data_IF_323655655345
#
_entry.id   IF_323655655345
#
_cell.length_a   1.000
_cell.length_b   1.000
_cell.length_c   1.000
_cell.angle_alpha   90.00
_cell.angle_beta   90.00
_cell.angle_gamma   90.00
#
_symmetry.space_group_name_H-M   'P 1'
#
loop_
_entity.id
_entity.type
_entity.pdbx_description
1 polymer ?
#
# COMPACT_ATOMS: atom_id res chain seq x y z
N UNK A 1 -18.12 23.36 -12.93
CA UNK A 1 -18.05 22.55 -11.44
C UNK A 1 -17.53 23.31 -10.38
N UNK A 2 -17.92 23.93 -9.06
CA UNK A 2 -17.11 23.79 -8.37
C UNK A 2 -16.48 22.46 -7.27
N UNK A 3 -15.41 22.59 -7.14
CA UNK A 3 -15.21 21.12 -6.19
C UNK A 3 -14.37 21.33 -4.61
N UNK A 4 -15.12 20.80 -3.67
CA UNK A 4 -14.77 21.19 -2.44
C UNK A 4 -14.59 19.99 -2.10
N UNK A 5 -13.12 19.62 -0.85
CA UNK A 5 -12.68 18.54 -0.38
C UNK A 5 -13.23 18.90 1.26
N UNK A 6 -13.66 17.44 2.05
CA UNK A 6 -13.77 17.59 3.56
C UNK A 6 -12.54 16.35 4.18
N UNK A 7 -12.77 17.02 5.33
CA UNK A 7 -11.91 15.81 5.86
C UNK A 7 -13.08 15.09 7.24
N UNK A 8 -12.66 14.05 7.34
CA UNK A 8 -13.53 13.52 8.19
C UNK A 8 -14.26 13.75 9.44
N UNK A 9 -13.84 15.35 9.55
CA UNK A 9 -14.49 16.18 10.73
C UNK A 9 -15.52 17.25 10.47
N UNK A 10 -15.49 17.10 8.74
CA UNK A 10 -16.76 17.97 7.85
C UNK A 10 -15.95 19.48 7.59
N UNK A 11 -14.59 19.14 7.93
CA UNK A 11 -14.12 20.50 8.03
C UNK A 11 -13.57 20.92 6.01
N UNK A 12 -13.42 22.16 5.40
CA UNK A 12 -13.06 21.94 3.92
C UNK A 12 -11.59 22.19 4.46
N UNK A 13 -10.39 21.42 3.39
CA UNK A 13 -9.35 21.27 3.26
C UNK A 13 -8.46 21.32 2.02
N UNK A 14 -9.46 21.74 1.17
CA UNK A 14 -9.16 22.32 -0.31
C UNK A 14 -10.24 22.23 -0.69
N UNK A 15 -10.49 23.41 -2.06
CA UNK A 15 -10.99 23.61 -2.85
C UNK A 15 -10.72 23.73 -4.61
N UNK A 16 -11.44 24.18 -5.73
CA UNK A 16 -10.96 23.89 -7.15
C UNK A 16 -11.81 23.58 -8.19
N UNK A 17 -11.83 24.11 -8.92
CA UNK A 17 -13.02 23.86 -10.27
C UNK A 17 -12.39 22.90 -11.12
N UNK A 18 -13.77 22.22 -11.65
CA UNK A 18 -13.39 20.87 -12.57
C UNK A 18 -13.31 21.77 -13.89
N UNK A 19 -12.62 21.03 -15.03
CA UNK A 19 -12.56 21.63 -16.06
C UNK A 19 -12.31 20.40 -17.42
N UNK A 20 -12.81 20.15 -18.54
CA UNK A 20 -13.15 18.87 -19.11
C UNK A 20 -13.51 17.50 -18.18
N UNK A 21 -14.68 18.26 -17.11
CA UNK A 21 -15.24 16.99 -16.83
C UNK A 21 -13.88 16.14 -15.94
N UNK A 22 -12.88 16.90 -15.64
CA UNK A 22 -11.38 16.49 -14.47
C UNK A 22 -11.69 17.31 -13.75
N UNK A 23 -10.57 16.88 -12.66
CA UNK A 23 -10.12 17.70 -11.70
C UNK A 23 -8.92 17.10 -11.17
N UNK A 24 -8.19 17.89 -10.61
CA UNK A 24 -6.82 18.11 -9.67
C UNK A 24 -6.76 19.14 -8.59
N UNK A 25 -6.89 18.57 -6.93
CA UNK A 25 -6.46 19.19 -6.26
C UNK A 25 -5.70 18.71 -5.37
N UNK A 26 -4.75 19.55 -4.90
CA UNK A 26 -3.36 19.47 -3.67
C UNK A 26 -4.44 19.41 -2.40
N UNK A 27 -4.25 18.39 -1.50
CA UNK A 27 -4.89 18.18 -0.10
C UNK A 27 -3.57 18.60 1.01
N UNK A 28 -3.90 19.12 2.01
CA UNK A 28 -2.67 18.51 3.42
C UNK A 28 -2.89 17.29 3.42
N UNK A 29 -1.73 16.77 3.72
CA UNK A 29 -1.49 15.12 4.52
C UNK A 29 -2.81 15.05 5.36
N UNK A 30 -3.26 14.18 5.20
CA UNK A 30 -4.25 13.69 5.96
C UNK A 30 -4.10 12.03 7.01
N UNK A 31 -4.21 11.81 7.86
CA UNK A 31 -4.24 10.85 8.72
C UNK A 31 -4.11 9.24 7.62
N UNK A 32 -3.50 8.36 8.14
CA UNK A 32 -4.14 6.83 7.10
C UNK A 32 -5.19 6.65 7.70
N UNK A 33 -6.50 6.09 7.29
CA UNK A 33 -7.77 5.56 7.62
C UNK A 33 -9.05 6.61 7.72
N UNK A 34 -8.26 7.87 7.49
CA UNK A 34 -9.22 8.82 7.61
C UNK A 34 -10.18 8.76 6.30
N UNK A 35 -11.91 9.27 6.47
CA UNK A 35 -12.40 9.70 4.85
C UNK A 35 -12.18 11.27 4.78
N UNK A 36 -12.27 10.80 3.38
CA UNK A 36 -12.17 12.36 2.16
C UNK A 36 -13.49 12.23 1.77
N UNK A 37 -14.26 13.72 1.82
CA UNK A 37 -15.36 13.53 1.45
C UNK A 37 -14.85 14.47 -0.26
N UNK A 38 -15.55 14.28 -1.22
CA UNK A 38 -15.17 14.73 -2.45
C UNK A 38 -16.69 16.00 -3.26
N UNK A 39 -17.00 17.02 -2.83
CA UNK A 39 -18.27 17.91 -3.37
C UNK A 39 -18.47 18.01 -4.73
N UNK A 40 -19.12 17.68 -5.44
CA UNK A 40 -19.08 19.19 -6.91
C UNK A 40 -20.19 19.39 -7.01
N UNK A 41 -20.44 21.15 -7.26
CA UNK A 41 -21.47 21.77 -7.38
C UNK A 41 -21.36 22.53 -8.51
N UNK A 42 -22.90 23.25 -8.65
CA UNK A 42 -22.61 23.95 -9.83
C UNK A 42 -24.17 24.46 -9.91
N UNK A 43 -24.31 26.07 -10.18
CA UNK A 43 -25.80 26.90 -9.89
C UNK A 43 -26.50 25.59 -10.99
N UNK A 44 -27.37 26.00 -10.50
CA UNK A 44 -28.64 25.18 -11.09
C UNK A 44 -28.50 23.44 -11.18
N UNK A 45 -27.96 22.83 -10.43
CA UNK A 45 -27.75 21.53 -10.69
C UNK A 45 -27.75 21.00 -8.92
N UNK A 46 -28.01 19.64 -9.07
CA UNK A 46 -27.61 18.80 -8.12
C UNK A 46 -26.40 18.80 -7.86
N UNK A 47 -25.90 19.00 -6.29
CA UNK A 47 -24.54 18.74 -5.84
C UNK A 47 -24.09 17.08 -6.06
N UNK A 48 -23.08 16.83 -6.15
CA UNK A 48 -22.96 15.00 -6.06
C UNK A 48 -21.59 14.84 -5.30
N UNK A 49 -21.62 14.15 -4.65
CA UNK A 49 -20.48 13.76 -3.70
C UNK A 49 -20.08 12.47 -3.91
N UNK A 50 -18.81 12.15 -3.35
CA UNK A 50 -17.69 10.84 -3.65
C UNK A 50 -17.23 10.61 -2.50
N UNK A 51 -16.79 9.63 -1.48
CA UNK A 51 -15.71 9.49 -0.75
C UNK A 51 -14.50 8.49 -0.71
N UNK A 52 -13.82 8.56 0.02
CA UNK A 52 -12.42 7.59 -0.20
C UNK A 52 -11.53 7.67 0.93
N UNK A 53 -11.47 6.80 1.30
CA UNK A 53 -10.52 5.95 2.84
C UNK A 53 -8.99 6.40 2.33
N UNK A 54 -8.51 7.56 2.50
CA UNK A 54 -6.77 7.76 3.05
C UNK A 54 -5.81 6.05 3.29
N UNK A 55 -5.24 5.32 2.28
CA UNK A 55 -4.38 4.07 3.03
C UNK A 55 -3.70 4.65 3.74
N UNK A 56 -3.58 3.68 5.19
CA UNK A 56 -2.23 3.57 5.80
C UNK A 56 -0.70 3.23 5.33
N UNK A 57 0.06 3.64 5.94
CA UNK A 57 1.50 3.15 5.52
C UNK A 57 2.35 2.05 6.36
N UNK A 58 2.41 1.08 5.96
CA UNK A 58 3.03 -0.06 7.06
C UNK A 58 4.06 1.21 7.27
N UNK A 59 4.76 -0.03 9.00
CA UNK A 59 5.84 0.12 9.60
C UNK A 59 6.75 -0.17 8.49
N UNK A 60 7.64 -0.97 9.50
CA UNK A 60 9.13 -2.03 8.75
C UNK A 60 8.77 -3.01 8.41
N UNK A 61 9.50 -3.50 7.52
CA UNK A 61 9.10 -5.25 7.04
C UNK A 61 10.88 -5.14 6.57
N UNK A 62 11.11 -5.83 7.22
CA UNK A 62 12.68 -7.33 7.44
C UNK A 62 12.35 -8.05 6.78
N UNK A 63 14.22 -8.78 5.89
CA UNK A 63 14.20 -10.09 5.76
C UNK A 63 15.60 -10.49 5.84
N UNK A 64 15.66 -11.74 6.98
CA UNK A 64 17.20 -12.16 6.61
C UNK A 64 17.62 -12.10 5.83
N UNK A 65 19.22 -12.68 5.86
CA UNK A 65 20.16 -12.38 4.80
C UNK A 65 19.56 -14.11 3.75
N UNK A 66 19.38 -14.36 2.52
CA UNK A 66 18.97 -14.98 1.71
C UNK A 66 20.62 -15.42 1.09
N UNK A 67 21.25 -17.01 1.19
CA UNK A 67 21.98 -17.49 0.43
C UNK A 67 21.79 -18.34 -0.53
N UNK A 68 22.57 -18.63 -1.35
CA UNK A 68 22.21 -20.05 -2.26
C UNK A 68 21.62 -21.07 -2.22
N UNK A 69 22.22 -21.76 -0.92
CA UNK A 69 21.49 -22.82 -0.41
C UNK A 69 20.36 -22.56 0.17
N UNK A 70 19.65 -21.06 0.88
CA UNK A 70 18.45 -20.85 1.51
C UNK A 70 17.11 -21.90 0.08
N UNK A 71 16.40 -22.17 1.43
CA UNK A 71 14.87 -22.72 0.52
C UNK A 71 14.18 -22.41 1.08
N UNK A 72 14.12 -20.92 2.32
CA UNK A 72 13.11 -19.88 2.80
C UNK A 72 13.16 -19.05 3.05
N UNK A 73 12.86 -18.09 3.07
CA UNK A 73 12.79 -16.61 3.79
C UNK A 73 12.38 -16.32 4.93
N UNK A 74 12.87 -15.68 5.48
CA UNK A 74 12.18 -15.05 6.99
C UNK A 74 12.49 -13.90 7.37
N UNK A 75 11.71 -13.22 8.03
CA UNK A 75 11.95 -11.36 8.50
C UNK A 75 10.38 -11.27 9.16
N UNK A 76 10.43 -9.91 9.59
CA UNK A 76 9.47 -9.31 10.60
C UNK A 76 8.65 -8.68 9.41
N UNK A 77 7.60 -8.16 9.80
CA UNK A 77 6.68 -7.56 9.14
C UNK A 77 5.07 -6.93 10.25
N UNK A 78 4.07 -6.53 9.59
CA UNK A 78 3.05 -6.13 9.70
C UNK A 78 2.31 -7.59 10.30
N UNK A 79 1.61 -7.67 11.89
CA UNK A 79 0.55 -8.81 12.07
C UNK A 79 -0.44 -8.57 10.90
N UNK A 80 -0.75 -10.12 10.66
CA UNK A 80 -1.85 -10.23 9.65
C UNK A 80 -1.66 -10.04 7.91
N UNK A 81 -0.70 -9.11 8.12
CA UNK A 81 -0.10 -8.86 5.97
C UNK A 81 0.17 -9.72 5.66
N UNK A 82 -0.33 -9.92 4.33
CA UNK A 82 -0.25 -10.99 3.46
C UNK A 82 1.33 -10.79 2.56
N UNK A 83 2.41 -11.81 2.86
CA UNK A 83 4.06 -11.63 2.39
C UNK A 83 3.47 -12.41 0.63
N UNK A 84 4.11 -11.86 -0.32
CA UNK A 84 4.68 -12.73 -1.29
C UNK A 84 6.01 -12.69 -1.74
N UNK A 85 6.59 -13.03 -2.21
CA UNK A 85 7.97 -12.87 -2.73
C UNK A 85 8.26 -13.13 -4.27
N UNK A 86 8.84 -12.20 -5.00
CA UNK A 86 8.64 -12.53 -6.45
C UNK A 86 10.33 -12.79 -6.56
N UNK A 87 11.04 -12.93 -7.98
CA UNK A 87 11.43 -13.02 -8.73
C UNK A 87 11.49 -12.65 -10.53
N UNK A 88 12.21 -11.41 -10.40
CA UNK A 88 11.92 -11.25 -11.99
C UNK A 88 10.30 -11.25 -12.43
N UNK A 89 9.93 -10.55 -11.36
CA UNK A 89 8.25 -10.21 -11.39
C UNK A 89 7.29 -11.40 -11.39
N UNK A 90 7.96 -12.35 -10.93
CA UNK A 90 7.26 -13.77 -11.36
C UNK A 90 7.21 -14.12 -9.55
N UNK A 91 6.02 -14.79 -8.86
CA UNK A 91 6.10 -15.07 -8.11
C UNK A 91 6.47 -16.48 -7.46
N UNK A 92 7.43 -16.39 -6.32
CA UNK A 92 8.13 -17.88 -6.20
C UNK A 92 7.53 -18.24 -5.05
N UNK A 93 7.21 -19.77 -4.42
CA UNK A 93 7.07 -20.02 -3.34
C UNK A 93 5.69 -19.84 -2.93
N UNK A 94 4.85 -20.05 -1.97
CA UNK A 94 3.30 -19.43 -1.50
C UNK A 94 3.44 -18.85 -0.47
N UNK A 95 2.61 -17.81 -0.89
CA UNK A 95 2.56 -16.51 -0.02
C UNK A 95 2.14 -17.03 1.20
N UNK A 96 2.71 -16.21 2.18
CA UNK A 96 2.06 -16.42 3.88
C UNK A 96 1.45 -15.37 4.37
N UNK A 97 1.24 -15.34 5.92
CA UNK A 97 0.85 -14.16 6.44
C UNK A 97 1.18 -13.90 7.96
N UNK A 98 1.63 -13.27 7.96
CA UNK A 98 2.47 -12.84 9.17
C UNK A 98 1.89 -12.70 10.16
N UNK A 99 2.60 -13.67 11.09
CA UNK A 99 1.89 -14.37 12.76
C UNK A 99 2.01 -13.24 13.54
N UNK A 100 0.99 -13.43 14.78
CA UNK A 100 0.67 -12.70 15.71
C UNK A 100 2.09 -11.95 16.65
N UNK A 101 3.41 -12.47 16.34
CA UNK A 101 4.43 -11.67 16.86
C UNK A 101 4.93 -11.22 16.07
N UNK A 102 4.70 -11.07 14.97
CA UNK A 102 4.82 -10.16 13.65
C UNK A 102 6.48 -11.00 12.82
N UNK A 103 6.62 -12.11 12.62
CA UNK A 103 7.26 -12.61 11.73
C UNK A 103 6.59 -13.53 10.98
N UNK A 104 7.50 -13.81 10.05
CA UNK A 104 6.70 -14.58 8.70
C UNK A 104 8.23 -15.49 7.77
N UNK A 105 7.30 -16.50 7.33
CA UNK A 105 8.21 -17.32 6.59
C UNK A 105 7.86 -18.04 4.98
N UNK A 106 8.66 -17.72 4.53
CA UNK A 106 8.24 -18.39 2.92
C UNK A 106 9.11 -19.37 2.18
N UNK A 107 8.93 -20.19 1.77
CA UNK A 107 9.70 -21.71 1.43
C UNK A 107 9.42 -21.29 -0.36
N UNK A 108 10.59 -21.43 -0.80
CA UNK A 108 11.05 -20.84 -2.04
C UNK A 108 12.08 -22.11 -2.76
N UNK A 109 12.13 -21.82 -4.11
CA UNK A 109 12.99 -22.61 -4.40
C UNK A 109 14.58 -22.08 -4.22
N UNK A 110 15.41 -22.98 -4.59
CA UNK A 110 17.16 -22.47 -4.58
C UNK A 110 17.28 -21.20 -5.34
N UNK A 111 17.86 -19.84 -5.02
CA UNK A 111 18.16 -19.14 -5.92
C UNK A 111 19.70 -18.84 -5.93
N UNK A 112 20.02 -18.36 -7.47
CA UNK A 112 21.56 -18.34 -7.66
C UNK A 112 21.85 -16.88 -7.11
N UNK A 113 23.20 -17.34 -6.48
CA UNK A 113 24.14 -16.15 -5.86
C UNK A 113 23.84 -14.88 -7.09
N UNK A 114 23.77 -13.75 -6.37
CA UNK A 114 23.32 -12.35 -6.54
C UNK A 114 22.00 -12.30 -7.47
N UNK A 115 21.11 -13.02 -7.60
CA UNK A 115 19.64 -13.20 -8.05
C UNK A 115 19.06 -11.87 -6.65
N UNK A 116 18.02 -11.09 -7.32
CA UNK A 116 17.37 -10.14 -6.47
C UNK A 116 16.12 -10.71 -6.55
N UNK A 117 15.70 -10.66 -4.83
CA UNK A 117 14.31 -11.21 -4.52
C UNK A 117 13.56 -10.37 -4.39
N UNK A 118 12.56 -9.77 -4.33
CA UNK A 118 11.50 -8.49 -4.19
C UNK A 118 10.54 -9.69 -3.04
N UNK A 119 10.17 -9.02 -1.54
CA UNK A 119 9.53 -9.35 -0.68
C UNK A 119 8.25 -8.08 -0.62
N UNK A 120 7.42 -8.35 -0.72
CA UNK A 120 6.28 -7.77 -0.81
C UNK A 120 5.59 -8.07 0.13
N UNK A 121 5.01 -6.53 0.95
CA UNK A 121 3.90 -6.95 2.07
C UNK A 121 2.34 -6.31 1.70
N UNK A 122 1.34 -6.83 1.43
CA UNK A 122 0.22 -5.90 1.24
C UNK A 122 -0.60 -6.54 2.41
N UNK A 123 -1.86 -5.62 3.05
CA UNK A 123 -2.89 -5.61 3.48
C UNK A 123 -3.97 -4.47 3.64
N UNK A 124 -5.67 -5.05 3.11
CA UNK A 124 -6.35 -4.03 2.89
C UNK A 124 -6.34 -3.00 3.68
N UNK A 125 -6.65 -1.70 2.87
CA UNK A 125 -6.69 -0.54 3.86
C UNK A 125 -5.36 -0.24 3.72
N UNK A 126 -3.80 -0.65 3.60
CA UNK A 126 -2.57 -0.43 3.38
C UNK A 126 -2.08 -0.26 1.70
N UNK A 127 -1.20 0.75 1.59
CA UNK A 127 -0.43 1.04 0.58
C UNK A 127 0.42 -0.31 0.36
N UNK A 128 0.84 -1.20 -0.37
CA UNK A 128 1.52 -2.23 -0.69
C UNK A 128 2.96 -2.23 -0.10
N UNK A 129 4.08 -2.11 0.61
CA UNK A 129 5.65 -2.01 0.59
C UNK A 129 6.03 -3.20 0.37
N UNK A 130 7.02 -2.94 -0.65
CA UNK A 130 8.25 -4.12 -0.65
C UNK A 130 9.78 -3.79 -0.75
N UNK A 131 10.51 -4.81 -0.45
CA UNK A 131 12.25 -4.70 -0.06
C UNK A 131 12.43 -5.67 -1.30
N UNK A 132 13.77 -5.06 -1.68
CA UNK A 132 14.75 -6.04 -2.03
C UNK A 132 15.94 -6.56 -1.46
N UNK A 133 16.25 -8.29 -2.07
CA UNK A 133 17.34 -8.52 -1.25
C UNK A 133 18.03 -9.15 -2.05
N UNK A 134 19.70 -9.41 -2.24
CA UNK A 134 20.26 -10.29 -3.16
C UNK A 134 20.91 -11.43 -2.24
N UNK A 135 20.20 -12.40 -3.14
CA UNK A 135 21.36 -13.97 -2.73
C UNK A 135 22.70 -13.64 -2.88
N UNK A 136 23.51 -14.19 -1.70
CA UNK A 136 24.84 -14.10 -1.43
C UNK A 136 25.21 -15.76 -1.70
#
# INVERSE_FOLDING_TARGET
ATIKVYNSKGKIIASGKASNNKYSIKIPKQPGGSTIKVVASKTNYNSKSATTTVLKQFGSLTCNNIYKTSTSISGTGTKNATIKVYVNKKQVGKQTTVNSKGKYKVFIPKQKKNTVITIQMSKSGYVTKSINRTVK
#
